data_IF_343694905902
#
_entry.id   IF_343694905902
#
_cell.length_a   1.000
_cell.length_b   1.000
_cell.length_c   1.000
_cell.angle_alpha   90.00
_cell.angle_beta   90.00
_cell.angle_gamma   90.00
#
_symmetry.space_group_name_H-M   'P 1'
#
loop_
_entity.id
_entity.type
_entity.pdbx_description
1 polymer ?
#
# COMPACT_ATOMS: atom_id res chain seq x y z
N UNK A 1 5.60 26.90 6.18
CA UNK A 1 5.48 26.61 7.48
C UNK A 1 6.58 26.01 7.36
N UNK A 2 7.19 26.60 8.77
CA UNK A 2 8.15 25.78 9.29
C UNK A 2 8.08 24.39 10.09
N UNK A 3 8.32 23.23 9.05
CA UNK A 3 8.26 21.70 9.54
C UNK A 3 8.61 21.32 11.37
N UNK A 4 9.31 22.15 11.94
CA UNK A 4 9.70 21.99 13.19
C UNK A 4 8.76 22.74 14.07
N UNK A 5 7.91 23.98 13.61
CA UNK A 5 7.20 24.46 14.78
C UNK A 5 5.06 24.22 14.03
N UNK A 6 5.17 23.15 12.85
CA UNK A 6 3.74 23.39 12.51
C UNK A 6 3.29 22.12 13.51
N UNK A 7 1.77 22.55 14.19
CA UNK A 7 1.29 21.77 14.40
C UNK A 7 -0.56 21.48 13.93
N UNK A 8 -0.76 20.35 14.87
CA UNK A 8 -2.57 19.74 14.63
C UNK A 8 -3.12 21.20 14.33
N UNK A 9 -2.94 22.30 15.27
CA UNK A 9 -3.91 23.51 15.46
C UNK A 9 -3.45 24.52 14.27
N UNK A 10 -2.29 24.98 13.85
CA UNK A 10 -1.94 25.82 12.40
C UNK A 10 -1.10 25.01 11.59
N UNK A 11 -2.14 23.82 11.24
CA UNK A 11 -1.82 23.06 9.82
C UNK A 11 -2.30 23.97 8.65
N UNK A 12 -1.71 24.11 7.32
CA UNK A 12 -2.70 24.16 6.63
C UNK A 12 -2.16 22.66 5.37
N UNK A 13 -2.49 23.27 4.06
CA UNK A 13 -2.57 22.65 3.32
C UNK A 13 -3.52 21.20 3.59
N UNK A 14 -2.86 19.51 3.09
CA UNK A 14 -3.38 18.67 3.34
C UNK A 14 -3.68 18.25 4.65
N UNK A 15 -3.07 18.40 5.39
CA UNK A 15 -3.00 18.22 7.09
C UNK A 15 -3.92 19.20 7.58
N UNK A 16 -3.89 20.56 7.43
CA UNK A 16 -5.51 21.11 7.76
C UNK A 16 -6.42 21.09 7.18
N UNK A 17 -6.58 20.43 5.98
CA UNK A 17 -7.72 20.18 5.30
C UNK A 17 -7.77 18.59 6.05
N UNK A 18 -7.42 17.78 6.17
CA UNK A 18 -7.62 16.31 6.82
C UNK A 18 -8.03 16.70 8.88
N UNK A 19 -7.71 17.44 9.16
CA UNK A 19 -7.94 18.27 10.41
C UNK A 19 -9.63 18.79 10.46
N UNK A 20 -9.71 19.24 9.58
CA UNK A 20 -11.01 20.07 9.45
C UNK A 20 -11.94 19.13 8.92
N UNK A 21 -11.63 18.26 8.11
CA UNK A 21 -12.88 17.00 7.77
C UNK A 21 -12.82 16.23 8.87
N UNK A 22 -12.00 15.70 9.31
CA UNK A 22 -12.46 15.06 10.50
C UNK A 22 -13.10 15.87 11.72
N UNK A 23 -13.17 16.70 11.86
CA UNK A 23 -13.53 18.01 12.57
C UNK A 23 -15.52 17.79 12.50
N UNK A 24 -15.26 18.09 10.83
CA UNK A 24 -16.70 17.67 10.57
C UNK A 24 -17.22 16.65 10.35
N UNK A 25 -16.84 15.26 10.03
CA UNK A 25 -17.50 14.47 9.62
C UNK A 25 -17.72 13.64 11.66
N UNK A 26 -17.09 14.19 12.70
CA UNK A 26 -17.47 14.14 14.26
C UNK A 26 -18.95 15.15 14.19
N UNK A 27 -19.38 16.17 13.64
CA UNK A 27 -20.31 16.69 13.87
C UNK A 27 -21.13 16.40 13.25
N UNK A 28 -21.28 15.40 12.04
CA UNK A 28 -22.41 14.48 11.24
C UNK A 28 -22.51 13.29 11.67
N UNK A 29 -21.48 13.00 13.15
CA UNK A 29 -22.43 11.73 13.87
C UNK A 29 -20.96 10.85 13.21
N UNK A 30 -20.53 11.20 12.51
CA UNK A 30 -19.34 9.72 12.01
C UNK A 30 -17.91 9.90 12.89
N UNK A 31 -17.46 8.90 13.06
CA UNK A 31 -15.73 9.19 13.38
C UNK A 31 -15.09 8.35 12.17
N UNK A 32 -14.19 9.35 11.30
CA UNK A 32 -13.39 9.11 10.79
C UNK A 32 -12.27 9.04 11.23
N UNK A 33 -11.48 7.94 11.47
CA UNK A 33 -10.39 7.52 11.45
C UNK A 33 -9.04 8.25 10.40
N UNK A 34 -8.12 8.43 10.66
CA UNK A 34 -6.93 9.28 9.94
C UNK A 34 -5.40 7.95 10.28
N UNK A 35 -5.07 7.88 9.25
CA UNK A 35 -3.74 6.88 9.25
C UNK A 35 -2.74 7.65 8.30
N UNK A 36 -1.73 7.92 8.57
CA UNK A 36 0.06 8.27 8.09
C UNK A 36 0.77 6.96 7.47
N UNK A 37 1.01 6.81 6.36
CA UNK A 37 1.33 6.17 5.55
C UNK A 37 2.59 7.12 5.65
N UNK A 38 4.02 5.82 5.78
CA UNK A 38 5.27 6.18 5.71
C UNK A 38 5.78 5.56 4.57
N UNK A 39 6.62 6.01 3.58
CA UNK A 39 7.08 4.86 2.85
C UNK A 39 6.51 4.97 1.35
N UNK A 40 6.05 3.89 0.98
CA UNK A 40 5.42 3.38 -0.37
C UNK A 40 6.67 3.22 -1.56
N UNK A 41 6.40 2.73 -2.54
CA UNK A 41 7.09 1.96 -3.70
C UNK A 41 8.15 2.87 -4.28
N UNK A 42 7.89 4.39 -4.08
CA UNK A 42 8.79 5.41 -4.48
C UNK A 42 10.09 5.71 -3.29
N UNK A 43 8.93 5.59 -2.20
CA UNK A 43 10.26 6.17 -0.57
C UNK A 43 10.61 5.09 -0.06
N UNK A 44 10.61 3.53 -0.23
CA UNK A 44 10.87 2.27 0.59
C UNK A 44 12.60 2.14 0.69
N UNK A 45 13.20 2.92 0.28
CA UNK A 45 14.88 2.98 0.07
C UNK A 45 15.08 2.80 1.28
N UNK A 46 14.63 3.73 2.15
CA UNK A 46 15.62 3.69 4.13
C UNK A 46 15.53 2.75 4.79
N UNK A 47 14.26 1.90 4.57
CA UNK A 47 13.74 0.62 5.47
C UNK A 47 14.62 -0.24 5.85
N UNK A 48 15.44 -0.78 4.87
CA UNK A 48 16.42 -1.81 5.02
C UNK A 48 17.77 -1.56 6.37
N UNK A 49 18.16 -0.13 6.29
CA UNK A 49 19.15 0.55 6.96
C UNK A 49 18.40 0.82 8.22
N UNK A 50 17.20 1.23 8.39
CA UNK A 50 16.52 1.85 9.28
C UNK A 50 15.84 0.49 10.00
N UNK A 51 15.50 -0.89 9.39
CA UNK A 51 15.09 -2.04 10.55
C UNK A 51 16.82 -2.23 11.34
N UNK A 52 17.48 -1.85 10.37
CA UNK A 52 19.08 -2.93 10.47
C UNK A 52 19.56 -3.03 12.27
N UNK A 53 19.39 -1.89 12.60
CA UNK A 53 20.06 -1.57 14.01
C UNK A 53 19.30 -1.24 15.12
N UNK A 54 19.33 -1.17 16.38
CA UNK A 54 18.44 -0.75 17.54
C UNK A 54 18.28 1.02 17.60
N UNK A 55 19.70 1.29 17.21
CA UNK A 55 19.77 2.91 17.06
C UNK A 55 18.96 3.72 16.20
N UNK A 56 18.96 3.27 14.76
CA UNK A 56 18.23 3.45 13.69
C UNK A 56 16.89 2.83 13.95
N UNK A 57 16.17 1.72 14.56
CA UNK A 57 14.58 2.02 15.07
C UNK A 57 14.50 2.86 16.08
N UNK A 58 15.38 3.10 16.88
CA UNK A 58 15.01 3.90 18.03
C UNK A 58 14.54 5.17 17.35
N UNK A 59 15.47 5.47 16.28
CA UNK A 59 15.76 7.17 15.97
C UNK A 59 14.03 7.42 14.92
N UNK A 60 14.00 6.23 14.03
CA UNK A 60 12.28 6.12 13.33
C UNK A 60 11.51 6.03 14.67
N UNK A 61 11.35 5.62 15.46
CA UNK A 61 10.45 5.20 16.38
C UNK A 61 10.04 6.55 17.17
N UNK A 62 11.31 6.78 17.57
CA UNK A 62 11.01 8.13 18.04
C UNK A 62 10.19 9.61 17.25
N UNK A 63 10.47 9.23 15.93
CA UNK A 63 10.19 10.13 14.71
C UNK A 63 8.69 10.16 14.78
N UNK A 64 8.51 8.67 14.94
CA UNK A 64 6.82 8.56 14.80
C UNK A 64 6.02 8.96 15.58
N UNK A 65 6.64 8.70 17.17
CA UNK A 65 5.93 9.30 18.45
C UNK A 65 5.53 11.05 18.07
N UNK A 66 6.97 11.52 18.07
CA UNK A 66 6.88 12.67 17.51
C UNK A 66 5.80 13.57 17.16
N UNK A 67 5.56 12.85 15.61
CA UNK A 67 4.78 13.07 14.19
C UNK A 67 3.07 12.94 15.31
N UNK A 68 2.94 11.96 16.22
CA UNK A 68 1.93 11.42 16.66
C UNK A 68 1.53 12.63 17.97
N UNK A 69 2.42 13.43 18.75
CA UNK A 69 2.05 13.94 19.87
C UNK A 69 1.96 15.43 19.01
N UNK A 70 2.50 15.88 17.49
CA UNK A 70 2.33 16.96 17.04
C UNK A 70 0.86 17.10 16.12
N UNK A 71 0.65 16.13 15.83
CA UNK A 71 -1.00 15.61 15.40
C UNK A 71 -1.34 15.12 15.96
N UNK A 72 -1.90 15.10 16.77
CA UNK A 72 -3.10 14.04 17.82
C UNK A 72 -4.65 13.11 16.88
N UNK A 73 -4.58 14.00 15.41
CA UNK A 73 -6.19 13.59 14.92
C UNK A 73 -5.71 12.44 14.25
N UNK A 74 -4.62 11.76 14.20
CA UNK A 74 -3.83 10.76 13.79
C UNK A 74 -4.02 9.77 14.59
N UNK A 75 -4.34 8.18 14.31
CA UNK A 75 -4.95 7.20 15.36
C UNK A 75 -4.21 5.99 14.62
N UNK A 76 -3.74 5.85 13.37
CA UNK A 76 -2.93 5.01 12.88
C UNK A 76 -2.00 5.41 12.25
N UNK A 77 -0.78 4.42 11.86
CA UNK A 77 0.44 4.74 11.28
C UNK A 77 0.90 3.62 10.71
N UNK A 78 1.15 3.74 9.55
CA UNK A 78 1.28 2.72 8.19
C UNK A 78 2.64 2.78 7.51
N UNK A 79 2.98 1.49 7.76
CA UNK A 79 4.76 1.60 7.40
C UNK A 79 4.24 1.08 6.13
N UNK A 80 4.72 1.46 5.22
CA UNK A 80 4.77 1.06 3.89
C UNK A 80 5.66 0.81 3.37
N UNK A 81 6.39 -0.34 3.54
CA UNK A 81 8.04 -0.68 3.16
C UNK A 81 7.66 -1.84 2.03
N UNK A 82 7.79 -1.28 0.83
CA UNK A 82 7.60 -2.04 -0.17
C UNK A 82 9.34 -2.58 -1.06
N UNK A 83 9.71 -3.67 -0.81
CA UNK A 83 8.89 -4.96 0.03
C UNK A 83 10.29 -5.33 0.61
N UNK A 84 10.07 -5.59 2.31
CA UNK A 84 11.08 -6.61 2.64
C UNK A 84 11.99 -7.82 1.58
N UNK A 85 13.12 -7.93 2.04
CA UNK A 85 13.53 -8.38 1.21
C UNK A 85 13.37 -8.80 -0.13
N UNK A 86 13.03 -7.87 -1.03
CA UNK A 86 12.84 -7.65 -2.41
C UNK A 86 13.11 -6.34 -2.90
N UNK A 87 13.86 -6.12 -3.66
CA UNK A 87 14.18 -4.75 -4.16
C UNK A 87 13.44 -3.74 -4.54
N UNK A 88 12.08 -3.94 -4.80
CA UNK A 88 10.96 -3.36 -5.57
C UNK A 88 11.14 -2.17 -6.12
N UNK A 89 11.57 -0.83 -5.89
CA UNK A 89 11.73 0.16 -6.67
C UNK A 89 13.33 0.11 -7.04
N UNK A 90 14.01 -0.78 -6.65
CA UNK A 90 15.36 -0.43 -6.73
C UNK A 90 15.76 -0.18 -5.44
N UNK A 91 15.12 -0.46 -3.93
CA UNK A 91 15.95 -0.54 -3.17
C UNK A 91 16.75 -1.19 -2.60
N UNK A 92 17.90 -1.14 -1.75
CA UNK A 92 18.35 -2.46 -0.87
C UNK A 92 17.74 -3.02 0.24
N UNK A 93 18.02 -4.16 -0.30
CA UNK A 93 16.92 -5.71 0.42
C UNK A 93 17.91 -6.56 0.96
N UNK A 94 17.32 -7.91 2.08
CA UNK A 94 18.33 -8.75 2.38
C UNK A 94 17.24 -9.74 3.03
N UNK A 95 18.07 -10.96 2.98
CA UNK A 95 16.78 -12.04 3.91
C UNK A 95 16.82 -11.77 5.18
N UNK A 96 17.81 -10.51 5.92
CA UNK A 96 17.24 -10.35 7.70
C UNK A 96 16.15 -8.94 7.93
N UNK A 97 15.80 -8.53 6.56
CA UNK A 97 15.00 -7.52 6.38
C UNK A 97 13.23 -7.87 7.67
N UNK A 98 12.64 -9.39 6.97
CA UNK A 98 11.76 -9.72 7.81
C UNK A 98 12.05 -9.80 9.42
N UNK A 99 12.98 -10.33 10.01
CA UNK A 99 13.54 -10.50 11.29
C UNK A 99 13.35 -9.18 11.91
N UNK A 100 14.49 -8.09 10.97
CA UNK A 100 14.94 -6.85 11.29
C UNK A 100 13.36 -6.04 11.67
N UNK A 101 12.44 -5.87 10.62
CA UNK A 101 11.49 -5.60 10.40
C UNK A 101 10.45 -5.60 12.04
N UNK A 102 10.36 -7.03 11.86
CA UNK A 102 9.34 -7.58 13.40
C UNK A 102 10.64 -6.55 14.91
N UNK A 103 11.36 -6.67 14.89
CA UNK A 103 12.37 -5.91 15.87
C UNK A 103 12.19 -4.12 15.57
N UNK A 104 11.68 -3.89 14.44
CA UNK A 104 11.48 -2.12 14.24
C UNK A 104 9.70 -2.16 14.60
N UNK A 105 8.77 -2.78 14.36
CA UNK A 105 6.96 -2.71 14.96
C UNK A 105 7.50 -3.02 16.40
N UNK A 106 8.30 -3.93 16.70
CA UNK A 106 8.30 -3.86 18.71
C UNK A 106 9.03 -2.51 19.00
N UNK A 107 10.08 -2.15 18.77
CA UNK A 107 10.70 -0.81 19.32
C UNK A 107 9.22 0.19 19.19
N UNK A 108 8.85 0.14 17.61
CA UNK A 108 7.90 1.45 17.88
C UNK A 108 7.01 0.82 18.41
N UNK A 109 6.17 -0.03 18.78
CA UNK A 109 4.99 -0.29 19.42
C UNK A 109 5.27 0.36 21.41
N UNK A 110 6.51 -0.27 21.57
CA UNK A 110 7.12 0.14 23.10
C UNK A 110 7.34 1.66 23.13
N UNK A 111 7.73 2.20 22.45
CA UNK A 111 7.88 4.08 22.32
C UNK A 111 6.47 4.20 22.11
N UNK A 112 5.61 4.17 21.24
CA UNK A 112 4.21 4.84 21.37
C UNK A 112 3.65 4.29 22.72
N UNK A 113 3.97 3.32 23.20
CA UNK A 113 2.83 3.03 24.50
C UNK A 113 3.86 3.62 25.73
N UNK A 114 5.14 4.17 25.99
CA UNK A 114 5.87 4.69 26.47
C UNK A 114 5.31 6.27 26.48
N UNK A 115 5.04 6.35 25.37
CA UNK A 115 4.31 7.92 25.33
C UNK A 115 2.67 8.35 25.50
N UNK A 116 2.12 7.12 26.30
CA UNK A 116 0.81 7.41 26.22
C UNK A 116 0.15 7.15 25.10
N UNK A 117 0.45 6.58 23.80
CA UNK A 117 0.05 6.26 22.46
C UNK A 117 -0.57 4.64 22.37
N UNK A 118 -0.97 3.79 23.08
CA UNK A 118 -1.08 2.56 22.90
C UNK A 118 -2.02 2.35 22.06
N UNK A 119 -3.18 3.49 22.31
CA UNK A 119 -4.41 3.24 21.09
C UNK A 119 -3.39 3.15 19.79
N UNK A 120 -2.88 3.72 19.40
CA UNK A 120 -2.12 3.70 18.02
C UNK A 120 -1.93 2.74 17.55
N UNK A 121 -3.02 2.07 16.25
CA UNK A 121 -2.72 1.11 15.28
C UNK A 121 -1.55 1.03 14.47
N UNK A 122 -0.98 -0.04 14.45
CA UNK A 122 0.55 -0.27 13.04
C UNK A 122 -0.03 -0.92 11.84
N UNK A 123 -0.15 -0.56 10.94
CA UNK A 123 -0.44 -1.29 9.51
C UNK A 123 0.51 -1.68 8.76
N UNK A 124 1.04 -2.15 7.38
CA UNK A 124 1.96 -2.27 6.71
C UNK A 124 1.33 -2.96 5.64
N UNK A 125 2.27 -2.35 4.90
CA UNK A 125 1.92 -2.65 3.11
C UNK A 125 2.51 -4.31 3.23
N UNK A 126 2.06 -4.74 2.52
CA UNK A 126 1.99 -6.57 2.13
C UNK A 126 2.01 -6.97 0.55
N UNK A 127 2.73 -7.33 0.21
CA UNK A 127 2.84 -7.78 -1.57
C UNK A 127 1.59 -8.65 -1.04
N UNK A 128 0.92 -8.84 -2.71
CA UNK A 128 -0.16 -9.90 -3.36
C UNK A 128 0.88 -10.94 -3.87
N UNK A 129 1.62 -10.84 -3.52
CA UNK A 129 2.82 -12.42 -4.48
C UNK A 129 2.93 -13.13 -2.81
N UNK A 130 2.75 -14.05 -2.70
CA UNK A 130 2.82 -15.12 -1.82
C UNK A 130 4.42 -15.41 -1.27
N UNK A 131 4.94 -15.54 -2.26
CA UNK A 131 6.58 -15.52 -2.01
C UNK A 131 7.00 -14.11 -1.54
N UNK A 132 7.22 -12.73 -1.80
CA UNK A 132 7.62 -11.85 -1.40
C UNK A 132 6.29 -11.38 -0.07
N UNK A 133 5.30 -11.51 -0.07
CA UNK A 133 4.68 -11.75 1.49
C UNK A 133 5.08 -12.46 2.32
N UNK A 134 5.94 -14.16 2.23
CA UNK A 134 6.43 -14.85 3.65
C UNK A 134 7.58 -14.20 3.78
N UNK A 135 8.69 -13.34 3.06
CA UNK A 135 10.19 -12.92 3.30
C UNK A 135 9.56 -11.88 4.38
N UNK A 136 8.53 -11.38 4.53
CA UNK A 136 7.92 -10.04 5.80
C UNK A 136 7.86 -10.71 6.91
N UNK A 137 7.97 -11.91 7.27
CA UNK A 137 7.67 -12.43 8.31
C UNK A 137 6.56 -12.29 9.31
N UNK A 138 5.32 -12.33 8.66
CA UNK A 138 4.19 -11.02 8.98
C UNK A 138 3.65 -11.70 10.90
N UNK A 139 3.75 -13.10 10.64
CA UNK A 139 3.46 -13.38 12.12
C UNK A 139 4.17 -13.14 13.34
N UNK A 140 5.77 -12.55 13.16
CA UNK A 140 6.65 -12.21 13.53
C UNK A 140 6.46 -10.80 14.03
N UNK A 141 5.62 -9.73 12.99
CA UNK A 141 5.53 -8.78 13.03
C UNK A 141 4.03 -8.70 13.93
N UNK A 142 3.10 -9.28 13.86
CA UNK A 142 1.52 -9.67 15.01
C UNK A 142 2.04 -9.58 16.20
N UNK A 143 3.25 -10.53 16.16
CA UNK A 143 4.01 -10.81 18.11
C UNK A 143 4.49 -9.71 18.52
N UNK A 144 4.92 -8.77 17.78
CA UNK A 144 5.57 -7.60 17.98
C UNK A 144 4.76 -6.09 17.79
N UNK A 145 3.22 -6.34 18.28
CA UNK A 145 2.24 -5.38 17.80
C UNK A 145 2.02 -4.65 16.77
N UNK A 146 1.96 -5.68 15.49
CA UNK A 146 1.39 -5.31 14.24
C UNK A 146 -0.20 -5.36 14.44
N UNK A 147 -1.33 -4.05 14.23
CA UNK A 147 -2.53 -4.45 14.23
C UNK A 147 -3.41 -4.77 13.03
N UNK A 148 -2.46 -4.12 11.80
CA UNK A 148 -3.07 -4.55 10.40
C UNK A 148 -2.30 -4.91 9.12
N UNK A 149 -2.60 -5.21 8.13
CA UNK A 149 -2.23 -5.77 6.83
C UNK A 149 -2.87 -4.71 5.56
N UNK A 150 -2.09 -4.33 5.19
CA UNK A 150 -2.90 -3.67 3.79
C UNK A 150 -2.06 -4.18 2.86
N UNK A 151 -2.52 -5.46 2.07
CA UNK A 151 -2.84 -5.99 0.65
C UNK A 151 -2.39 -5.28 -0.32
N UNK A 152 -1.52 -5.09 -1.14
CA UNK A 152 -1.34 -4.44 -2.60
C UNK A 152 -1.63 -5.11 -3.78
N UNK A 153 -3.38 -5.61 -3.78
CA UNK A 153 -3.78 -6.38 -4.66
C UNK A 153 -3.91 -5.37 -5.41
N UNK A 154 -2.82 -4.90 -6.59
CA UNK A 154 -2.76 -4.27 -7.65
C UNK A 154 -1.71 -4.18 -8.50
N UNK A 155 -1.63 -3.37 -9.58
CA UNK A 155 -0.42 -3.88 -9.90
C UNK A 155 0.04 -4.99 -10.84
N UNK A 156 -0.81 -6.46 -10.93
CA UNK A 156 -0.83 -7.41 -11.30
C UNK A 156 0.03 -7.55 -13.17
N UNK A 157 -0.15 -6.22 -13.24
CA UNK A 157 -0.43 -6.43 -14.82
C UNK A 157 0.16 -4.50 -15.00
N UNK A 158 1.25 -4.75 -15.83
CA UNK A 158 1.93 -3.04 -16.60
C UNK A 158 2.92 -3.28 -17.64
N UNK A 159 2.44 -1.83 -18.58
CA UNK A 159 3.12 -2.03 -19.28
C UNK A 159 4.28 -1.18 -19.00
N UNK A 160 5.39 -1.02 -19.60
CA UNK A 160 6.13 -2.10 -20.01
C UNK A 160 6.99 -3.39 -20.15
N UNK A 161 6.79 -4.05 -18.53
CA UNK A 161 7.27 -4.77 -17.96
C UNK A 161 6.62 -6.03 -17.68
N UNK A 162 5.30 -6.31 -17.82
CA UNK A 162 4.48 -7.48 -17.67
C UNK A 162 5.13 -8.39 -19.25
N UNK A 163 5.34 -10.03 -18.81
CA UNK A 163 5.73 -10.66 -19.87
C UNK A 163 4.00 -10.85 -20.94
N UNK A 164 3.08 -10.93 -20.43
CA UNK A 164 1.69 -11.12 -21.29
C UNK A 164 0.96 -9.74 -20.69
N UNK A 165 -0.63 -9.94 -21.79
CA UNK A 165 -1.52 -9.04 -20.98
C UNK A 165 -2.24 -10.06 -20.02
N UNK A 166 -2.74 -9.07 -18.88
CA UNK A 166 -3.20 -9.37 -17.51
C UNK A 166 -4.23 -8.59 -17.25
N UNK A 167 -5.18 -9.60 -15.99
CA UNK A 167 -5.54 -8.32 -15.05
C UNK A 167 -4.53 -7.34 -13.56
N UNK A 168 -5.05 -6.00 -14.01
CA UNK A 168 -3.74 -5.72 -12.92
C UNK A 168 -4.47 -5.84 -11.48
N UNK A 169 -6.20 -6.14 -10.75
CA UNK A 169 -6.32 -5.95 -9.88
C UNK A 169 -7.58 -7.14 -10.02
N UNK A 170 -7.52 -8.07 -10.35
CA UNK A 170 -8.18 -8.94 -10.42
C UNK A 170 -8.62 -9.57 -9.49
N UNK A 171 -9.97 -9.62 -8.92
CA UNK A 171 -10.50 -10.77 -8.07
C UNK A 171 -10.19 -12.45 -7.95
N UNK A 172 -10.10 -12.88 -9.03
CA UNK A 172 -10.02 -14.05 -9.80
C UNK A 172 -8.46 -14.43 -10.80
N UNK A 173 -7.76 -15.25 -9.92
CA UNK A 173 -6.53 -15.32 -11.17
C UNK A 173 -6.97 -16.06 -12.29
N UNK A 174 -6.16 -15.49 -13.52
CA UNK A 174 -6.10 -16.01 -14.73
C UNK A 174 -6.16 -17.72 -15.03
N UNK A 175 -4.54 -18.13 -14.46
CA UNK A 175 -4.23 -19.52 -14.17
C UNK A 175 -4.62 -19.87 -12.95
N UNK A 176 -4.55 -20.75 -12.16
CA UNK A 176 -4.18 -21.32 -10.82
C UNK A 176 -3.46 -21.39 -10.27
N UNK A 177 -3.17 -20.45 -9.18
CA UNK A 177 -1.95 -20.17 -7.75
C UNK A 177 -1.85 -18.76 -8.59
N UNK A 178 -2.13 -18.31 -10.24
CA UNK A 178 -1.67 -16.88 -10.79
C UNK A 178 -2.08 -15.45 -9.42
N UNK A 179 -1.50 -14.55 -9.93
CA UNK A 179 -2.03 -13.36 -9.07
C UNK A 179 -3.08 -12.69 -9.34
N UNK A 180 -3.96 -12.86 -7.89
CA UNK A 180 -5.46 -12.14 -7.73
C UNK A 180 -5.47 -11.68 -6.20
N UNK A 181 -6.29 -10.90 -6.15
CA UNK A 181 -7.08 -11.08 -4.77
C UNK A 181 -7.41 -12.52 -3.74
N UNK A 182 -8.47 -13.26 -4.27
CA UNK A 182 -8.65 -14.14 -3.84
C UNK A 182 -7.44 -15.19 -3.23
N UNK A 183 -6.05 -15.49 -4.66
CA UNK A 183 -5.02 -15.90 -4.23
C UNK A 183 -3.99 -15.45 -3.06
N UNK A 184 -3.88 -14.52 -2.80
CA UNK A 184 -3.10 -13.80 -1.35
C UNK A 184 -4.29 -14.07 -0.16
N UNK A 185 -5.29 -13.95 -0.23
CA UNK A 185 -5.88 -13.71 0.92
C UNK A 185 -6.20 -15.01 1.23
N UNK A 186 -6.76 -16.04 0.46
CA UNK A 186 -6.57 -17.70 0.76
C UNK A 186 -5.42 -18.25 1.37
N UNK A 187 -4.14 -17.47 0.85
CA UNK A 187 -2.83 -18.00 1.55
C UNK A 187 -2.99 -17.78 3.11
N UNK A 188 -3.04 -16.22 3.27
CA UNK A 188 -2.98 -15.66 4.43
C UNK A 188 -4.40 -16.21 5.41
N UNK A 189 -5.65 -16.77 5.16
CA UNK A 189 -6.22 -17.69 5.70
C UNK A 189 -6.10 -18.94 6.26
N UNK A 190 -5.45 -19.32 5.22
CA UNK A 190 -4.86 -21.25 5.18
C UNK A 190 -3.96 -20.90 6.26
N UNK A 191 -2.94 -20.16 6.39
CA UNK A 191 -2.04 -19.55 7.83
C UNK A 191 -2.26 -19.58 8.76
N UNK A 192 -3.55 -19.15 8.81
CA UNK A 192 -4.89 -18.68 10.21
C UNK A 192 -4.59 -17.13 10.73
N UNK A 193 -3.99 -15.98 9.60
CA UNK A 193 -4.69 -14.67 9.86
C UNK A 193 -5.77 -14.65 10.34
N UNK A 194 -6.23 -13.77 10.46
CA UNK A 194 -7.53 -13.36 10.77
C UNK A 194 -8.04 -12.33 10.02
N UNK A 195 -9.24 -12.71 9.63
CA UNK A 195 -9.78 -11.57 8.24
C UNK A 195 -10.15 -10.24 8.99
N UNK A 196 -10.21 -10.05 10.22
CA UNK A 196 -10.37 -8.37 10.48
C UNK A 196 -8.69 -7.68 10.36
N UNK A 197 -8.48 -8.43 10.47
CA UNK A 197 -7.05 -7.81 10.51
C UNK A 197 -6.18 -7.68 8.84
N UNK A 198 -7.04 -7.98 7.85
CA UNK A 198 -6.89 -8.23 6.36
C UNK A 198 -7.44 -6.95 5.42
N UNK A 199 -6.56 -6.14 4.68
CA UNK A 199 -7.93 -5.25 3.78
C UNK A 199 -7.11 -5.22 2.76
N UNK A 200 -8.06 -5.19 1.69
CA UNK A 200 -7.56 -5.58 0.38
C UNK A 200 -7.95 -4.37 -0.43
N UNK A 201 -6.83 -4.33 -1.33
CA UNK A 201 -7.01 -2.81 -2.27
C UNK A 201 -7.59 -3.02 -3.30
N UNK A 202 -8.23 -2.01 -4.17
CA UNK A 202 -8.99 -1.98 -5.41
C UNK A 202 -8.20 -0.59 -5.75
N UNK A 203 -8.34 -0.98 -7.24
CA UNK A 203 -7.53 0.42 -8.03
C UNK A 203 -8.45 1.74 -8.92
N UNK A 204 -8.00 3.05 -8.16
CA UNK A 204 -8.79 3.87 -8.94
C UNK A 204 -7.96 4.62 -9.93
N UNK A 205 -7.34 3.49 -10.71
CA UNK A 205 -6.41 3.80 -12.53
C UNK A 205 -6.50 2.27 -12.69
N UNK A 206 -5.70 2.39 -13.98
CA UNK A 206 -5.54 1.37 -15.12
C UNK A 206 -4.31 1.16 -15.21
N UNK A 207 -3.96 -0.07 -15.57
CA UNK A 207 -2.78 -0.33 -16.18
C UNK A 207 -3.12 -0.76 -17.90
N UNK A 208 -2.43 -0.25 -18.89
CA UNK A 208 -3.04 -0.25 -20.02
C UNK A 208 -1.77 -0.84 -21.00
N UNK A 209 -2.40 -1.28 -22.00
CA UNK A 209 -1.27 -1.67 -23.07
C UNK A 209 -1.75 -1.41 -24.26
N UNK A 210 -0.68 -1.11 -24.99
CA UNK A 210 -0.46 -0.61 -26.77
C UNK A 210 -0.28 -2.14 -27.77
N UNK A 211 -0.97 -2.07 -29.05
CA UNK A 211 -0.45 -2.97 -29.98
C UNK A 211 -0.95 -4.28 -29.70
N UNK A 212 -2.58 -4.52 -28.98
CA UNK A 212 -2.80 -5.55 -28.15
C UNK A 212 -3.42 -6.59 -29.14
N UNK A 213 -3.45 -7.60 -29.17
CA UNK A 213 -3.96 -8.74 -29.42
C UNK A 213 -4.80 -9.70 -29.00
N UNK A 214 -6.20 -9.51 -28.52
CA UNK A 214 -6.86 -10.14 -27.76
C UNK A 214 -7.19 -11.77 -28.93
N UNK A 215 -7.14 -12.02 -27.70
CA UNK A 215 -7.49 -13.98 -28.02
C UNK A 215 -8.80 -14.35 -27.77
N UNK A 216 -8.69 -13.85 -26.32
CA UNK A 216 -10.53 -14.32 -25.71
C UNK A 216 -10.63 -13.01 -24.69
N UNK A 217 -11.66 -12.50 -24.39
CA UNK A 217 -12.06 -11.40 -23.36
C UNK A 217 -12.26 -12.18 -21.73
N UNK A 218 -12.60 -13.30 -21.47
CA UNK A 218 -12.73 -14.13 -20.66
C UNK A 218 -12.58 -15.68 -20.43
N UNK A 219 -11.93 -16.46 -20.31
CA UNK A 219 -10.57 -15.43 -19.47
C UNK A 219 -10.19 -14.39 -20.74
N UNK A 220 -9.45 -14.02 -19.72
CA UNK A 220 -8.28 -12.72 -20.57
C UNK A 220 -7.29 -13.58 -21.63
N UNK A 221 -6.99 -13.32 -22.18
CA UNK A 221 -5.90 -14.28 -23.13
C UNK A 221 -5.77 -13.15 -24.25
N UNK A 222 -4.17 -12.95 -24.60
CA UNK A 222 -3.77 -12.06 -25.48
C UNK A 222 -2.06 -11.93 -25.28
N UNK A 223 -2.39 -11.23 -26.40
CA UNK A 223 -0.49 -10.76 -26.19
C UNK A 223 -0.51 -8.99 -26.14
N UNK A 224 0.46 -8.31 -25.79
CA UNK A 224 0.75 -6.67 -26.08
C UNK A 224 1.92 -6.40 -26.82
N UNK A 225 2.31 -5.45 -27.40
CA UNK A 225 3.84 -5.03 -27.75
C UNK A 225 4.03 -3.29 -27.04
N UNK A 226 4.64 -3.20 -26.10
CA UNK A 226 4.61 -1.93 -26.14
C UNK A 226 5.58 -1.37 -26.17
N UNK A 227 6.19 -2.00 -27.52
CA UNK A 227 7.46 -0.95 -28.82
C UNK A 227 8.36 0.11 -27.76
N UNK A 228 8.88 1.53 -28.01
CA UNK A 228 9.37 2.73 -27.74
C UNK A 228 8.79 3.76 -27.40
N UNK A 229 7.07 3.63 -27.73
CA UNK A 229 6.37 4.71 -27.64
C UNK A 229 6.00 4.87 -26.52
N UNK A 230 4.95 5.89 -25.73
CA UNK A 230 4.39 5.73 -24.63
C UNK A 230 2.80 5.01 -24.31
N UNK A 231 2.26 4.11 -24.11
CA UNK A 231 0.43 3.85 -23.83
C UNK A 231 0.13 4.98 -23.14
N UNK A 232 -1.01 4.95 -23.69
CA UNK A 232 -2.34 6.00 -22.92
C UNK A 232 -2.10 5.83 -21.52
N UNK A 233 -2.38 7.15 -21.38
CA UNK A 233 -2.68 7.43 -19.48
C UNK A 233 -2.62 8.47 -19.50
N UNK A 234 -2.93 9.08 -17.93
CA UNK A 234 -3.73 10.20 -18.00
C UNK A 234 -1.97 10.87 -17.24
N UNK A 235 -0.93 10.88 -16.34
CA UNK A 235 -0.49 11.44 -15.82
C UNK A 235 1.15 10.42 -16.32
N UNK A 236 0.93 9.49 -16.33
CA UNK A 236 2.19 8.62 -16.66
C UNK A 236 1.60 7.62 -17.91
N UNK A 237 2.45 6.93 -19.18
CA UNK A 237 2.22 6.60 -19.53
C UNK A 237 1.92 4.76 -18.63
N UNK A 238 0.91 4.32 -19.76
CA UNK A 238 -0.02 3.14 -19.14
C UNK A 238 -0.55 2.90 -18.28
N UNK A 239 -0.82 4.03 -17.54
CA UNK A 239 -1.69 4.49 -16.13
C UNK A 239 -3.17 5.49 -16.62
N UNK A 240 -3.94 5.40 -17.02
CA UNK A 240 -4.91 6.50 -16.90
C UNK A 240 -5.70 6.22 -15.60
N UNK A 241 -6.16 7.68 -15.00
CA UNK A 241 -7.04 7.73 -14.01
C UNK A 241 -8.24 7.44 -14.04
N UNK A 242 -9.39 7.31 -12.53
CA UNK A 242 -10.56 6.64 -12.82
C UNK A 242 -11.68 7.83 -13.08
N UNK A 243 -11.09 9.36 -13.35
CA UNK A 243 -11.46 10.36 -13.87
C UNK A 243 -11.49 10.32 -15.34
N UNK A 244 -10.46 10.30 -16.15
CA UNK A 244 -10.21 9.96 -17.42
C UNK A 244 -10.86 8.79 -17.75
N UNK A 245 -11.18 7.10 -17.49
CA UNK A 245 -11.77 6.25 -17.33
C UNK A 245 -13.12 6.83 -17.95
N UNK A 246 -13.38 7.03 -17.00
CA UNK A 246 -15.36 7.66 -16.72
C UNK A 246 -15.36 8.43 -17.87
N UNK A 247 -14.83 9.74 -18.75
CA UNK A 247 -14.66 10.50 -18.91
C UNK A 247 -14.58 10.29 -21.09
N UNK A 248 -13.68 9.41 -21.09
CA UNK A 248 -13.02 9.46 -22.28
C UNK A 248 -13.01 7.67 -22.61
N UNK A 249 -13.39 6.50 -21.91
CA UNK A 249 -13.47 5.30 -22.23
C UNK A 249 -14.42 4.64 -22.18
N UNK A 250 -15.01 4.63 -20.82
CA UNK A 250 -16.46 4.33 -20.08
C UNK A 250 -17.62 5.66 -20.29
N UNK A 251 -18.56 4.73 -20.81
CA UNK A 251 -19.84 5.26 -21.17
C UNK A 251 -20.66 4.33 -19.73
N UNK A 252 -21.41 4.85 -18.36
CA UNK A 252 -21.79 3.86 -18.13
C UNK A 252 -23.15 4.47 -18.09
N UNK A 253 -23.80 5.26 -18.68
CA UNK A 253 -25.18 5.09 -18.79
C UNK A 253 -25.41 4.30 -20.23
N UNK A 254 -24.72 4.17 -21.12
CA UNK A 254 -24.64 3.05 -22.31
C UNK A 254 -23.86 2.06 -22.46
N UNK A 255 -24.07 0.89 -21.55
CA UNK A 255 -22.91 0.31 -20.84
C UNK A 255 -22.89 -0.98 -22.64
N UNK A 256 -23.65 -0.89 -23.49
CA UNK A 256 -23.71 -1.99 -24.76
C UNK A 256 -22.91 -0.82 -25.99
N UNK A 257 -22.74 -0.07 -25.83
CA UNK A 257 -21.77 0.51 -26.81
C UNK A 257 -20.26 0.03 -26.90
N UNK A 258 -19.97 -0.65 -27.94
CA UNK A 258 -18.64 -0.88 -28.14
C UNK A 258 -17.28 0.49 -28.22
#
# INVERSE_FOLDING_TARGET
>A
MDPKTVTQSNAKGLLGALRDMQAKAKAAGHTLALSMSIGGWSMSNGFHETAASDSSRKIFAKGVVKLFKQFPMFSEVDIDWEYPNNEGAGNPFGPEDGANYALLIAELRKQLDSAGLSNVKISIAASAVTTIFDYAKVKDLMAAGLYGINLMTYDFFGTPWAETLGHHTNRKALEEGGWAVETIVDHLLAEGFSADRINIGYAGYTRNARQVEIESLSPLKGSYNPGSGPTTGSFESGTSEWYDVIYSYLDLEKPERP
#
